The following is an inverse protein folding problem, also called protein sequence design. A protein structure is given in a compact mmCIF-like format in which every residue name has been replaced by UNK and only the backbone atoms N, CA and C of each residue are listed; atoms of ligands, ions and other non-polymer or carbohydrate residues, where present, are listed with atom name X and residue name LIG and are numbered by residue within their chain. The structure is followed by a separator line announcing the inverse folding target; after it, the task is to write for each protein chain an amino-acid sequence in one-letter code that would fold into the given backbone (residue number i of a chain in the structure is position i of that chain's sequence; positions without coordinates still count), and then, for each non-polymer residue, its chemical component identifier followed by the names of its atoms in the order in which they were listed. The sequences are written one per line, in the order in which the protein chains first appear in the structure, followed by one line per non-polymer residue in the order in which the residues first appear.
data_IF_743366902898
#
_entry.id   IF_743366902898
#
_cell.length_a   1.000
_cell.length_b   1.000
_cell.length_c   1.000
_cell.angle_alpha   90.00
_cell.angle_beta   90.00
_cell.angle_gamma   90.00
#
_symmetry.space_group_name_H-M   'P 1'
#
loop_
_entity.id
_entity.type
_entity.pdbx_description
1 polymer ?
#
# COMPACT_ATOMS: atom_id res chain seq x y z
N UNK A 1 30.02 2.27 57.59
CA UNK A 1 28.83 2.53 57.17
C UNK A 1 28.60 3.53 56.25
N UNK A 2 27.50 2.79 54.90
CA UNK A 2 27.91 3.56 54.10
C UNK A 2 26.16 4.35 54.31
N UNK A 3 25.95 4.95 54.11
CA UNK A 3 24.26 5.70 53.78
C UNK A 3 24.09 5.84 52.44
N UNK A 4 22.58 5.14 52.17
CA UNK A 4 21.94 4.82 51.24
C UNK A 4 21.36 6.23 50.82
N UNK A 5 20.99 6.94 49.95
CA UNK A 5 20.17 8.01 49.54
C UNK A 5 18.77 7.37 49.85
N UNK A 6 17.60 8.31 50.30
CA UNK A 6 16.26 7.91 50.31
C UNK A 6 15.69 8.81 49.59
N UNK A 7 14.74 8.08 48.35
CA UNK A 7 13.99 8.27 47.15
C UNK A 7 12.56 9.51 48.07
N UNK A 8 12.57 10.87 47.62
CA UNK A 8 11.47 11.39 47.96
C UNK A 8 10.06 10.39 47.53
N UNK A 9 9.16 10.95 48.09
CA UNK A 9 7.78 10.33 48.54
C UNK A 9 6.93 11.44 47.27
N UNK A 10 5.66 10.55 46.35
CA UNK A 10 4.69 11.11 46.19
C UNK A 10 4.11 12.67 45.89
N UNK A 11 3.83 13.18 47.41
CA UNK A 11 3.92 13.78 48.21
C UNK A 11 4.21 14.90 48.12
N UNK A 12 5.68 14.66 48.06
CA UNK A 12 7.14 15.99 48.03
C UNK A 12 6.87 16.60 46.38
N UNK A 13 6.73 16.15 45.75
CA UNK A 13 6.44 16.01 44.19
C UNK A 13 5.32 17.26 43.87
N UNK A 14 4.57 16.88 44.63
CA UNK A 14 3.07 17.90 44.13
C UNK A 14 3.36 19.43 44.92
N UNK A 15 3.92 19.87 45.74
CA UNK A 15 4.23 20.94 46.44
C UNK A 15 5.04 21.79 45.91
N UNK A 16 5.62 21.59 45.38
CA UNK A 16 6.46 22.91 44.29
C UNK A 16 5.82 23.39 43.16
N UNK A 17 4.68 23.08 42.27
CA UNK A 17 4.27 23.72 41.70
C UNK A 17 3.28 24.89 41.63
N UNK A 18 3.05 25.59 42.74
CA UNK A 18 2.08 26.46 42.77
C UNK A 18 2.69 27.68 44.04
N UNK A 19 3.52 28.77 42.86
CA UNK A 19 4.13 29.66 43.17
C UNK A 19 4.75 30.63 41.95
N UNK A 20 3.70 30.74 41.19
CA UNK A 20 4.65 31.98 40.02
C UNK A 20 2.85 32.89 38.88
N UNK A 21 2.51 33.59 39.56
CA UNK A 21 2.36 34.50 38.82
C UNK A 21 0.90 34.97 37.98
N UNK A 22 -0.19 35.24 38.56
CA UNK A 22 -1.51 35.75 37.87
C UNK A 22 -1.07 36.47 37.06
N UNK A 23 -1.10 36.81 35.99
CA UNK A 23 -1.30 37.88 34.74
C UNK A 23 -2.44 37.41 34.00
N UNK A 24 -3.73 38.35 34.17
CA UNK A 24 -5.04 38.30 32.88
C UNK A 24 -3.83 38.68 31.33
N UNK A 25 -4.79 38.04 30.54
CA UNK A 25 -4.30 38.17 29.30
C UNK A 25 -5.53 37.77 28.43
N UNK A 26 -5.70 38.30 27.59
CA UNK A 26 -7.09 37.99 27.00
C UNK A 26 -6.90 36.94 25.91
N UNK A 27 -8.09 36.16 26.17
CA UNK A 27 -8.80 35.22 25.19
C UNK A 27 -8.75 35.52 23.92
N UNK A 28 -7.79 34.63 23.32
CA UNK A 28 -7.14 34.80 21.88
C UNK A 28 -7.56 33.14 21.31
N UNK A 29 -8.90 32.88 21.02
CA UNK A 29 -9.47 31.82 20.40
C UNK A 29 -8.38 31.01 19.78
N UNK A 30 -7.32 30.58 19.70
CA UNK A 30 -6.53 29.50 19.09
C UNK A 30 -7.32 28.31 18.55
N UNK A 31 -7.87 28.62 17.08
CA UNK A 31 -8.15 28.02 16.05
C UNK A 31 -6.79 27.09 15.88
N UNK A 32 -7.00 25.58 16.57
CA UNK A 32 -6.32 24.82 16.05
C UNK A 32 -6.13 24.53 14.45
N UNK A 33 -5.62 24.74 14.11
CA UNK A 33 -5.01 25.09 12.47
C UNK A 33 -4.38 23.46 12.24
N UNK A 34 -6.16 22.97 11.82
CA UNK A 34 -5.79 21.13 11.36
C UNK A 34 -4.67 21.47 10.13
N UNK A 35 -3.42 21.40 10.10
CA UNK A 35 -2.60 21.28 9.13
C UNK A 35 -2.95 20.35 8.44
N UNK A 36 -3.61 20.74 6.96
CA UNK A 36 -4.43 19.97 5.88
C UNK A 36 -2.32 19.63 5.28
N UNK A 37 -2.15 18.51 5.60
CA UNK A 37 -0.70 18.16 5.34
C UNK A 37 -1.81 17.72 3.73
N UNK A 38 -0.65 18.20 2.98
CA UNK A 38 -0.59 18.58 1.60
C UNK A 38 -1.00 17.34 1.06
N UNK A 39 -1.53 16.54 0.39
CA UNK A 39 -1.26 15.71 -0.59
C UNK A 39 -0.42 15.37 -1.29
N UNK A 40 0.53 14.65 -0.96
CA UNK A 40 2.02 14.35 -0.95
C UNK A 40 1.78 13.58 -2.51
N UNK A 41 2.42 14.55 -3.51
CA UNK A 41 2.41 13.44 -4.68
C UNK A 41 2.51 11.94 -4.50
N UNK A 42 2.06 11.09 -5.62
CA UNK A 42 2.63 9.66 -5.17
C UNK A 42 3.86 10.08 -6.46
N UNK A 43 4.91 9.79 -5.66
CA UNK A 43 6.13 9.62 -6.12
C UNK A 43 5.97 8.62 -7.31
N UNK A 44 6.94 8.87 -8.53
CA UNK A 44 6.93 7.88 -9.42
C UNK A 44 7.72 6.63 -9.10
N UNK A 45 7.27 5.69 -9.26
CA UNK A 45 8.15 4.23 -8.84
C UNK A 45 9.52 4.20 -9.37
N UNK A 46 10.75 4.20 -8.66
CA UNK A 46 11.84 4.10 -9.08
C UNK A 46 12.22 2.48 -9.27
N UNK A 47 13.62 2.47 -9.88
CA UNK A 47 14.01 1.29 -9.75
C UNK A 47 14.87 0.37 -9.20
N UNK A 48 14.65 1.13 -7.61
CA UNK A 48 15.36 0.66 -6.27
C UNK A 48 14.03 -0.03 -5.05
N UNK A 49 14.15 -0.41 -4.34
CA UNK A 49 13.11 -1.45 -3.81
C UNK A 49 13.30 0.19 -2.20
N UNK A 50 12.04 0.54 -2.17
CA UNK A 50 11.68 1.66 -1.17
C UNK A 50 11.55 0.20 0.59
N UNK A 51 12.35 1.00 1.50
CA UNK A 51 12.47 0.49 2.76
C UNK A 51 10.96 0.42 3.13
N UNK A 52 10.70 -1.07 3.79
CA UNK A 52 9.20 -1.27 4.44
C UNK A 52 8.83 0.02 5.34
N UNK A 53 7.44 0.51 5.37
CA UNK A 53 7.16 1.23 6.52
C UNK A 53 6.67 0.77 7.46
N UNK A 54 6.70 -0.76 7.31
CA UNK A 54 5.86 -1.20 8.75
C UNK A 54 6.98 -2.18 9.02
N UNK A 55 6.99 -2.51 10.32
CA UNK A 55 7.79 -3.98 10.95
C UNK A 55 7.00 -5.42 10.17
N UNK A 56 8.08 -6.72 9.99
CA UNK A 56 7.28 -7.87 8.88
C UNK A 56 6.03 -8.36 9.71
N UNK A 57 6.02 -8.39 11.45
CA UNK A 57 5.03 -8.44 11.90
C UNK A 57 3.51 -7.80 11.93
N UNK A 58 3.81 -6.28 11.02
CA UNK A 58 2.58 -5.69 10.92
C UNK A 58 1.48 -5.86 10.54
N UNK A 59 1.24 -7.21 10.37
CA UNK A 59 0.16 -7.49 9.22
C UNK A 59 -0.34 -9.05 9.44
N UNK A 60 -0.15 -9.24 10.63
CA UNK A 60 -0.14 -10.36 11.67
C UNK A 60 -1.49 -10.27 12.46
N UNK A 61 -2.81 -11.00 12.30
CA UNK A 61 -2.46 -12.45 12.37
C UNK A 61 -2.66 -13.05 10.68
N UNK A 62 -2.96 -11.64 9.71
CA UNK A 62 -3.62 -11.87 8.53
C UNK A 62 -2.76 -12.57 7.44
N UNK A 63 -1.12 -11.90 7.81
CA UNK A 63 -0.33 -12.37 6.64
C UNK A 63 1.43 -12.47 7.73
N UNK A 64 1.17 -13.50 7.95
CA UNK A 64 2.48 -14.00 8.94
C UNK A 64 4.06 -13.17 8.52
N UNK A 65 4.75 -12.88 9.96
CA UNK A 65 6.04 -12.42 9.45
C UNK A 65 6.96 -12.81 8.56
N UNK A 66 6.76 -14.67 8.71
CA UNK A 66 7.71 -15.25 7.78
C UNK A 66 7.27 -15.08 6.60
N UNK A 67 6.11 -15.43 5.57
CA UNK A 67 6.02 -14.70 4.84
C UNK A 67 6.83 -13.45 4.13
N UNK A 68 6.09 -12.61 5.50
CA UNK A 68 6.61 -10.50 5.14
C UNK A 68 8.18 -11.18 4.86
N UNK A 69 9.03 -11.05 5.67
CA UNK A 69 10.41 -11.69 5.38
C UNK A 69 10.69 -12.08 3.83
N UNK A 70 10.43 -13.19 3.47
CA UNK A 70 10.73 -14.02 2.65
C UNK A 70 10.15 -13.30 1.10
N UNK A 71 9.26 -12.69 1.73
CA UNK A 71 8.26 -12.10 0.12
C UNK A 71 9.06 -10.74 -0.40
N UNK A 72 9.33 -9.98 0.54
CA UNK A 72 9.64 -8.31 0.40
C UNK A 72 11.55 -8.96 0.56
N UNK A 73 12.27 -9.62 1.32
CA UNK A 73 13.55 -9.55 1.37
C UNK A 73 14.33 -10.80 0.24
N UNK A 74 13.45 -11.20 -0.21
CA UNK A 74 14.31 -12.13 -1.38
C UNK A 74 13.18 -12.06 -2.56
N UNK A 75 12.19 -11.98 -2.91
CA UNK A 75 11.26 -12.33 -3.94
C UNK A 75 11.54 -10.86 -4.84
N UNK A 76 10.83 -9.82 -3.75
CA UNK A 76 11.02 -8.32 -4.22
C UNK A 76 12.06 -7.77 -4.43
N UNK A 77 12.92 -8.00 -3.47
CA UNK A 77 14.42 -7.70 -3.78
C UNK A 77 15.17 -8.39 -5.36
N UNK A 78 14.85 -9.66 -5.28
CA UNK A 78 15.64 -10.07 -6.87
C UNK A 78 14.68 -9.41 -7.93
N UNK A 79 13.61 -8.89 -8.15
CA UNK A 79 12.71 -8.06 -9.08
C UNK A 79 13.64 -6.75 -9.39
N UNK A 80 13.95 -6.06 -7.49
CA UNK A 80 14.69 -4.69 -8.24
C UNK A 80 16.00 -4.77 -8.97
N UNK A 81 16.94 -5.77 -7.95
CA UNK A 81 18.40 -6.29 -8.82
C UNK A 81 18.30 -7.02 -9.81
N UNK A 82 17.02 -7.85 -10.91
CA UNK A 82 17.25 -8.10 -11.91
C UNK A 82 16.57 -7.24 -13.04
N UNK A 83 15.61 -6.47 -12.20
CA UNK A 83 15.28 -4.83 -13.31
C UNK A 83 16.62 -4.44 -13.56
N UNK A 84 17.19 -3.72 -12.22
CA UNK A 84 18.97 -3.05 -12.71
C UNK A 84 19.37 -3.43 -13.62
N UNK A 85 19.72 -4.74 -13.60
CA UNK A 85 20.36 -5.51 -14.39
C UNK A 85 20.15 -5.13 -16.23
N UNK A 86 18.81 -6.30 -16.35
CA UNK A 86 18.05 -5.47 -17.26
C UNK A 86 18.14 -4.53 -17.95
N UNK A 87 17.63 -3.35 -16.91
CA UNK A 87 17.80 -1.84 -17.60
C UNK A 87 19.26 -1.46 -17.76
N UNK A 88 20.40 -2.22 -17.21
CA UNK A 88 21.64 -1.95 -17.52
C UNK A 88 21.79 -2.30 -19.13
N UNK A 89 21.41 -3.27 -19.44
CA UNK A 89 21.74 -4.29 -20.72
C UNK A 89 21.12 -3.68 -21.62
N UNK A 90 20.00 -3.05 -21.59
CA UNK A 90 18.80 -2.47 -22.51
C UNK A 90 18.97 -0.83 -22.75
N UNK A 91 20.16 -0.60 -22.03
CA UNK A 91 20.18 0.61 -21.93
C UNK A 91 19.35 2.07 -21.44
N UNK A 92 18.51 1.61 -20.79
CA UNK A 92 17.24 1.92 -20.07
C UNK A 92 17.58 3.50 -18.95
N UNK A 93 16.96 4.31 -19.07
CA UNK A 93 17.21 5.38 -18.19
C UNK A 93 16.30 5.38 -16.84
N UNK A 94 17.51 5.25 -16.21
CA UNK A 94 16.70 4.70 -15.12
C UNK A 94 16.03 5.64 -13.65
N UNK A 95 16.44 7.09 -13.98
CA UNK A 95 16.13 8.38 -13.71
C UNK A 95 14.88 8.73 -13.91
N UNK A 96 14.30 7.48 -15.26
CA UNK A 96 12.37 8.21 -15.18
C UNK A 96 11.81 7.33 -14.65
N UNK A 97 10.86 7.51 -14.07
CA UNK A 97 9.61 6.66 -13.17
C UNK A 97 9.74 5.14 -13.95
N UNK A 98 9.39 4.30 -13.62
CA UNK A 98 9.14 2.80 -14.37
C UNK A 98 8.14 2.82 -14.91
N UNK A 99 7.29 3.88 -14.53
CA UNK A 99 5.58 3.61 -15.10
C UNK A 99 5.44 4.03 -16.31
N UNK A 100 6.66 4.75 -17.13
CA UNK A 100 7.03 5.17 -18.33
C UNK A 100 7.22 3.94 -19.14
N UNK A 101 8.49 3.01 -18.56
CA UNK A 101 8.99 1.90 -19.26
C UNK A 101 7.83 0.85 -18.78
N UNK A 102 6.70 0.52 -18.54
CA UNK A 102 5.67 -0.21 -18.26
C UNK A 102 4.52 0.39 -19.36
N UNK A 103 4.16 1.58 -19.44
CA UNK A 103 3.62 1.72 -20.51
C UNK A 103 3.65 1.44 -22.09
N UNK A 104 5.30 1.17 -22.42
CA UNK A 104 5.69 0.79 -23.32
C UNK A 104 6.90 -0.50 -23.29
N UNK A 105 6.15 -1.93 -22.36
CA UNK A 105 6.75 -2.79 -22.29
C UNK A 105 6.90 -3.79 -23.59
N UNK A 106 6.12 -3.82 -24.21
CA UNK A 106 5.99 -4.52 -25.81
C UNK A 106 7.15 -4.41 -26.42
N UNK A 107 7.88 -3.47 -25.90
CA UNK A 107 9.38 -2.91 -26.44
C UNK A 107 10.60 -3.69 -25.82
N UNK A 108 10.78 -4.19 -24.97
CA UNK A 108 11.67 -4.92 -23.78
C UNK A 108 11.64 -6.23 -24.24
N UNK A 109 12.97 -6.74 -23.36
CA UNK A 109 12.84 -7.92 -23.39
C UNK A 109 11.63 -8.62 -22.13
N UNK A 110 11.92 -10.32 -22.23
CA UNK A 110 10.96 -10.41 -20.89
C UNK A 110 11.13 -10.85 -20.01
N UNK A 111 13.00 -10.47 -19.79
CA UNK A 111 13.68 -10.22 -18.35
C UNK A 111 13.11 -8.99 -18.04
N UNK A 112 13.36 -7.50 -18.96
CA UNK A 112 12.65 -6.51 -18.42
C UNK A 112 11.12 -6.53 -17.95
N UNK A 113 10.64 -7.12 -18.99
CA UNK A 113 8.74 -7.05 -18.15
C UNK A 113 8.41 -7.76 -16.66
N UNK A 114 9.16 -8.99 -16.93
CA UNK A 114 8.99 -10.00 -15.63
C UNK A 114 9.46 -8.63 -14.52
N UNK A 115 10.54 -8.63 -14.45
CA UNK A 115 11.35 -7.70 -13.48
C UNK A 115 10.62 -6.72 -13.37
N UNK A 116 10.40 -5.47 -14.33
CA UNK A 116 9.77 -4.31 -14.22
C UNK A 116 8.05 -4.45 -13.75
N UNK A 117 7.35 -5.39 -14.28
CA UNK A 117 6.37 -5.83 -13.31
C UNK A 117 6.50 -5.96 -11.69
N UNK A 118 7.30 -7.10 -11.85
CA UNK A 118 7.59 -7.61 -10.33
C UNK A 118 7.80 -6.47 -9.85
N UNK A 119 8.67 -5.63 -9.97
CA UNK A 119 8.99 -4.69 -9.25
C UNK A 119 7.95 -3.66 -8.57
N UNK A 120 7.81 -3.39 -9.25
CA UNK A 120 6.42 -2.16 -10.13
C UNK A 120 5.09 -2.57 -9.13
N UNK A 121 4.62 -3.82 -9.42
CA UNK A 121 3.37 -4.23 -8.57
C UNK A 121 3.88 -4.82 -6.81
N UNK A 122 5.01 -4.89 -6.55
CA UNK A 122 5.57 -5.60 -5.03
C UNK A 122 5.37 -3.91 -4.34
N UNK A 123 6.28 -2.89 -4.89
CA UNK A 123 6.13 -1.58 -4.74
C UNK A 123 4.90 -0.92 -4.40
N UNK A 124 3.66 -0.91 -5.14
CA UNK A 124 2.27 -1.16 -4.92
C UNK A 124 1.69 -1.33 -3.56
N UNK A 125 2.39 -2.60 -3.74
CA UNK A 125 1.54 -3.83 -2.79
C UNK A 125 2.36 -3.40 -1.40
N UNK A 126 2.80 -3.13 -1.16
CA UNK A 126 3.93 -2.34 0.27
C UNK A 126 2.88 -1.26 0.57
N UNK A 127 2.96 -0.58 -0.46
CA UNK A 127 2.12 0.71 0.10
C UNK A 127 1.26 1.02 0.41
N UNK A 128 0.24 -0.31 -0.02
CA UNK A 128 -1.02 -0.25 0.08
C UNK A 128 -1.34 -1.07 0.85
N UNK A 129 -0.57 -1.84 2.05
CA UNK A 129 -0.60 -2.65 3.56
C UNK A 129 -0.14 -1.52 4.39
N UNK A 130 -0.92 -2.98 5.37
CA UNK A 130 -0.92 -1.43 6.87
C UNK A 130 -1.37 -2.38 8.02
N UNK A 131 -1.23 -2.22 9.62
CA UNK A 131 -1.79 -2.84 10.63
C UNK A 131 -3.10 -2.96 10.19
N UNK A 132 -3.61 -4.09 11.12
CA UNK A 132 -5.14 -4.30 10.82
C UNK A 132 -6.11 -3.51 11.65
N UNK A 133 -7.13 -2.88 10.92
CA UNK A 133 -7.83 -2.00 11.18
C UNK A 133 -9.34 -3.21 11.69
N UNK A 134 -10.01 -2.57 12.97
CA UNK A 134 -10.90 -3.35 13.54
C UNK A 134 -12.18 -2.31 13.02
N UNK A 135 -13.39 -3.33 12.81
CA UNK A 135 -14.00 -3.00 12.31
C UNK A 135 -14.41 -2.78 10.90
N UNK A 136 -13.78 -3.79 9.76
CA UNK A 136 -13.84 -3.92 8.88
C UNK A 136 -14.25 -3.01 8.02
N UNK A 137 -15.01 -2.02 8.01
CA UNK A 137 -15.07 -0.88 6.88
C UNK A 137 -14.03 -0.02 7.04
N UNK A 138 -13.36 0.55 5.64
CA UNK A 138 -12.71 1.73 6.13
C UNK A 138 -13.09 2.52 6.69
N UNK A 139 -12.86 3.39 7.78
CA UNK A 139 -12.98 4.06 8.14
C UNK A 139 -11.81 5.85 7.02
N UNK A 140 -12.55 5.08 6.00
CA UNK A 140 -12.48 6.09 4.87
C UNK A 140 -11.27 6.55 3.85
N UNK A 141 -11.51 6.51 2.90
CA UNK A 141 -10.97 6.90 1.73
C UNK A 141 -10.99 8.05 1.76
N UNK A 142 -9.96 9.15 2.34
CA UNK A 142 -9.89 10.33 2.52
C UNK A 142 -10.54 11.57 2.83
N UNK A 143 -10.85 12.38 3.21
CA UNK A 143 -11.33 13.17 3.98
C UNK A 143 -13.17 13.51 3.34
N UNK A 144 -13.26 13.41 2.29
CA UNK A 144 -14.66 13.35 1.03
C UNK A 144 -15.26 12.35 0.62
N UNK A 145 -14.62 11.34 1.53
CA UNK A 145 -14.78 9.61 1.00
C UNK A 145 -15.11 9.55 -0.76
N UNK A 146 -14.24 10.44 -1.49
CA UNK A 146 -14.14 10.31 -2.87
C UNK A 146 -13.82 8.58 -3.60
N UNK A 147 -13.55 8.03 -3.02
CA UNK A 147 -13.26 6.87 -3.51
C UNK A 147 -14.04 5.80 -3.11
N UNK A 148 -15.07 5.59 -1.64
CA UNK A 148 -15.93 4.95 -1.58
C UNK A 148 -17.38 5.35 -2.20
N UNK A 149 -17.16 7.01 -2.60
CA UNK A 149 -18.38 7.31 -4.06
C UNK A 149 -17.85 7.18 -5.11
N UNK A 150 -16.60 7.17 -5.27
CA UNK A 150 -16.21 6.36 -6.93
C UNK A 150 -16.55 4.73 -6.97
N UNK A 151 -16.12 4.18 -6.20
CA UNK A 151 -16.58 2.54 -5.73
C UNK A 151 -18.12 2.12 -6.25
N UNK A 152 -19.09 3.26 -5.31
CA UNK A 152 -20.20 2.78 -5.33
C UNK A 152 -20.84 3.12 -7.13
N UNK A 153 -20.51 4.27 -7.54
CA UNK A 153 -20.80 4.53 -8.94
C UNK A 153 -20.58 3.38 -9.75
N UNK A 154 -19.15 3.15 -9.73
CA UNK A 154 -18.84 2.22 -10.71
C UNK A 154 -19.17 0.72 -10.31
N UNK A 155 -19.68 0.13 -9.21
CA UNK A 155 -20.03 -1.20 -8.30
C UNK A 155 -21.32 -1.33 -8.29
N UNK A 156 -22.29 -0.45 -7.81
CA UNK A 156 -23.60 -0.01 -6.75
C UNK A 156 -23.42 0.07 -5.66
N UNK A 157 -22.49 -0.73 -5.05
CA UNK A 157 -21.96 -0.71 -3.68
C UNK A 157 -21.12 -1.09 -3.16
N UNK A 158 -20.24 -0.88 -2.01
CA UNK A 158 -18.93 -1.47 -1.67
C UNK A 158 -18.51 -2.98 -1.22
N UNK A 159 -19.82 -3.54 -1.14
CA UNK A 159 -20.06 -5.43 -1.05
C UNK A 159 -19.62 -5.94 -2.36
N UNK A 160 -20.44 -5.27 -3.24
CA UNK A 160 -20.76 -5.37 -4.92
C UNK A 160 -18.96 -5.29 -5.36
N UNK A 161 -18.20 -4.14 -4.91
CA UNK A 161 -17.16 -4.07 -5.47
C UNK A 161 -16.30 -5.30 -4.72
N UNK A 162 -16.08 -5.81 -3.28
CA UNK A 162 -15.31 -6.78 -2.73
C UNK A 162 -15.80 -7.80 -3.46
N UNK A 163 -17.22 -8.21 -3.69
CA UNK A 163 -17.39 -9.46 -4.13
C UNK A 163 -16.66 -9.67 -6.21
N UNK A 164 -16.39 -8.42 -6.82
CA UNK A 164 -16.30 -8.92 -8.22
C UNK A 164 -14.44 -8.85 -8.19
N UNK A 165 -14.18 -7.95 -6.89
CA UNK A 165 -12.50 -8.51 -6.71
C UNK A 165 -12.05 -9.34 -6.17
N UNK A 166 -12.81 -10.16 -5.20
CA UNK A 166 -12.18 -11.54 -4.76
C UNK A 166 -12.40 -12.56 -5.80
N UNK A 167 -13.56 -12.02 -6.24
CA UNK A 167 -13.94 -13.63 -7.67
C UNK A 167 -12.55 -12.82 -8.95
N UNK A 168 -12.30 -11.99 -9.24
CA UNK A 168 -10.78 -11.73 -9.95
C UNK A 168 -9.40 -12.36 -9.35
N UNK A 169 -9.41 -12.47 -7.81
CA UNK A 169 -8.11 -12.76 -7.32
C UNK A 169 -8.56 -14.50 -7.50
N UNK A 170 -9.95 -14.68 -6.96
CA UNK A 170 -9.86 -16.36 -6.50
C UNK A 170 -9.63 -17.17 -7.83
N UNK A 171 -10.11 -16.48 -9.34
CA UNK A 171 -10.44 -17.04 -10.46
C UNK A 171 -9.25 -16.95 -11.16
N UNK A 172 -7.84 -16.00 -10.85
CA UNK A 172 -6.90 -15.94 -11.60
C UNK A 172 -6.28 -17.36 -11.59
N UNK A 173 -5.92 -17.76 -12.34
CA UNK A 173 -5.88 -19.68 -12.89
C UNK A 173 -4.06 -18.96 -12.65
N UNK A 174 -3.23 -20.14 -12.00
CA UNK A 174 -1.91 -19.79 -11.60
C UNK A 174 -1.17 -18.58 -11.40
N UNK A 175 -0.24 -18.02 -11.55
CA UNK A 175 0.62 -17.09 -10.41
C UNK A 175 -0.27 -15.73 -11.16
N UNK A 176 -0.25 -14.21 -11.02
CA UNK A 176 -0.81 -13.32 -10.80
C UNK A 176 -1.44 -12.23 -9.86
N UNK A 177 -2.14 -11.35 -10.33
CA UNK A 177 -2.59 -10.16 -9.40
C UNK A 177 -3.80 -10.12 -9.82
N UNK A 178 -4.38 -9.48 -8.67
CA UNK A 178 -6.15 -8.83 -9.05
C UNK A 178 -5.92 -7.10 -8.56
N UNK A 179 -6.38 -6.58 -9.45
CA UNK A 179 -6.13 -5.08 -9.58
C UNK A 179 -7.66 -4.42 -9.16
N UNK A 180 -7.82 -3.70 -8.67
CA UNK A 180 -8.36 -2.31 -8.65
C UNK A 180 -7.78 -0.88 -9.13
N UNK A 181 -8.09 -0.40 -10.39
CA UNK A 181 -7.71 0.45 -11.17
C UNK A 181 -8.46 1.65 -11.48
N UNK A 182 -8.13 2.81 -11.78
CA UNK A 182 -8.73 3.68 -12.64
C UNK A 182 -8.63 3.65 -14.24
N UNK A 183 -9.14 3.57 -14.63
CA UNK A 183 -9.65 3.50 -16.95
C UNK A 183 -9.27 4.85 -16.59
N UNK A 184 -8.97 5.13 -18.62
CA UNK A 184 -9.03 6.21 -19.06
C UNK A 184 -10.05 7.46 -18.60
N UNK A 185 -11.53 6.59 -18.49
CA UNK A 185 -12.55 8.03 -18.72
C UNK A 185 -12.49 8.14 -16.87
N UNK A 186 -11.47 8.12 -16.01
CA UNK A 186 -12.03 8.55 -14.94
C UNK A 186 -12.56 6.91 -13.89
N UNK A 187 -13.38 6.17 -14.58
CA UNK A 187 -13.89 5.00 -13.70
C UNK A 187 -12.87 3.78 -12.77
N UNK A 188 -13.61 3.05 -12.50
CA UNK A 188 -13.13 2.35 -11.49
C UNK A 188 -13.62 1.13 -11.95
N UNK A 189 -12.56 0.02 -12.41
CA UNK A 189 -12.27 -1.28 -12.93
C UNK A 189 -11.50 -2.34 -12.29
N UNK A 190 -12.08 -3.68 -11.90
CA UNK A 190 -11.79 -4.92 -11.56
C UNK A 190 -11.18 -5.79 -12.25
N UNK A 191 -10.07 -6.19 -12.37
CA UNK A 191 -9.63 -6.80 -13.62
C UNK A 191 -8.04 -7.53 -12.76
N UNK A 192 -7.58 -8.46 -13.84
CA UNK A 192 -6.26 -9.30 -13.07
C UNK A 192 -5.64 -9.99 -13.98
N UNK A 193 -4.31 -9.93 -14.29
CA UNK A 193 -3.34 -10.19 -14.91
C UNK A 193 -2.96 -11.68 -14.52
N UNK A 194 -1.86 -11.97 -15.35
CA UNK A 194 -1.08 -13.26 -15.19
C UNK A 194 0.46 -12.70 -14.57
N UNK A 195 1.24 -13.99 -14.03
CA UNK A 195 2.47 -13.76 -13.04
C UNK A 195 2.56 -12.23 -13.12
N UNK A 196 3.88 -11.32 -13.76
CA UNK A 196 4.09 -10.09 -13.13
C UNK A 196 3.70 -8.72 -13.86
N UNK A 197 2.50 -9.32 -15.09
CA UNK A 197 1.72 -7.86 -15.37
C UNK A 197 0.89 -7.35 -14.91
N UNK A 198 0.49 -5.67 -15.44
CA UNK A 198 0.53 -5.13 -14.42
C UNK A 198 -0.87 -4.12 -15.31
N UNK A 199 -1.80 -3.33 -15.35
CA UNK A 199 -2.76 -2.42 -15.83
C UNK A 199 -1.92 -1.59 -16.77
N UNK A 200 -0.80 -0.82 -15.73
CA UNK A 200 -0.23 -0.02 -16.80
C UNK A 200 0.50 -0.68 -18.01
N UNK A 201 0.90 -1.87 -18.76
CA UNK A 201 1.34 -2.38 -19.41
C UNK A 201 0.38 -2.08 -20.66
N UNK A 202 1.44 -1.57 -21.66
CA UNK A 202 1.06 -1.17 -23.02
C UNK A 202 0.14 -2.56 -23.77
N UNK A 203 0.20 -4.12 -22.91
CA UNK A 203 0.33 -5.14 -23.62
C UNK A 203 -0.91 -5.68 -22.59
N UNK A 204 -1.50 -5.17 -21.50
CA UNK A 204 -2.37 -5.37 -20.79
C UNK A 204 -3.79 -5.38 -21.08
N UNK A 205 -4.81 -6.12 -21.35
CA UNK A 205 -6.05 -5.96 -22.01
C UNK A 205 -7.26 -4.98 -21.53
N UNK A 206 -6.89 -5.13 -20.04
CA UNK A 206 -7.61 -4.01 -19.33
C UNK A 206 -6.26 -2.85 -19.35
N UNK A 207 -6.33 -1.66 -19.45
CA UNK A 207 -5.71 -0.88 -19.27
C UNK A 207 -5.77 0.58 -18.33
N UNK A 208 -4.96 0.48 -17.56
CA UNK A 208 -5.45 2.03 -16.39
C UNK A 208 -4.69 2.01 -15.59
N UNK A 209 -4.26 2.73 -14.63
CA UNK A 209 -3.68 3.31 -13.79
C UNK A 209 -3.98 2.69 -12.18
N UNK A 210 -3.11 1.34 -11.50
CA UNK A 210 -3.68 0.55 -10.90
C UNK A 210 -4.04 1.20 -8.86
N UNK A 211 -4.87 1.15 -8.58
CA UNK A 211 -4.80 1.69 -6.64
C UNK A 211 -5.09 1.32 -6.02
N UNK A 212 -4.88 -0.53 -6.10
CA UNK A 212 -4.95 -1.43 -5.13
C UNK A 212 -4.60 -3.08 -6.00
N UNK A 213 -3.44 -3.19 -5.04
CA UNK A 213 -3.08 -4.90 -5.80
C UNK A 213 -3.01 -5.61 -5.15
N UNK A 214 -3.43 -7.20 -5.51
CA UNK A 214 -3.51 -8.37 -4.45
C UNK A 214 -2.86 -9.19 -5.40
N UNK A 215 -1.56 -9.54 -4.58
CA UNK A 215 -0.66 -10.84 -5.02
C UNK A 215 -1.25 -11.56 -4.87
N UNK A 216 -1.77 -12.77 -5.38
CA UNK A 216 -2.43 -14.64 -5.89
C UNK A 216 -0.99 -15.29 -6.26
N UNK A 217 0.47 -14.87 -6.02
CA UNK A 217 1.28 -15.84 -6.45
C UNK A 217 1.02 -16.47 -4.99
N UNK A 218 1.46 -17.99 -4.97
CA UNK A 218 1.45 -18.64 -4.00
C UNK A 218 2.55 -18.15 -2.63
N UNK A 219 3.55 -17.29 -3.62
CA UNK A 219 4.90 -17.31 -2.30
C UNK A 219 4.18 -16.16 -1.40
N UNK A 220 2.95 -15.50 -1.82
CA UNK A 220 2.93 -14.39 -0.98
C UNK A 220 1.42 -14.90 0.12
N UNK A 221 1.15 -16.32 0.26
CA UNK A 221 0.01 -16.78 1.26
C UNK A 221 0.61 -18.47 1.72
N UNK A 222 1.23 -19.27 0.81
CA UNK A 222 1.47 -20.52 1.28
C UNK A 222 1.53 -20.67 2.87
N UNK A 223 2.35 -20.12 2.88
CA UNK A 223 3.19 -20.65 4.74
C UNK A 223 2.05 -20.57 5.55
N UNK A 224 1.55 -19.76 5.63
CA UNK A 224 -0.12 -19.87 6.27
C UNK A 224 -1.09 -20.13 5.89
N UNK A 225 -1.59 -20.33 4.71
CA UNK A 225 -2.76 -20.65 4.09
C UNK A 225 -2.70 -21.36 3.42
N UNK A 226 -1.24 -22.27 2.91
CA UNK A 226 -1.39 -23.70 2.12
C UNK A 226 -2.34 -23.21 0.61
N UNK A 227 -2.92 -23.96 0.11
CA UNK A 227 -3.89 -24.06 -0.91
C UNK A 227 -5.16 -23.29 -0.67
N UNK A 228 -5.34 -22.68 -0.15
CA UNK A 228 -6.38 -22.24 0.89
C UNK A 228 -6.45 -20.61 0.18
N UNK A 229 -6.33 -20.23 -0.85
CA UNK A 229 -6.39 -18.78 -1.46
C UNK A 229 -7.43 -18.19 -0.94
N UNK A 230 -8.40 -18.33 -1.15
CA UNK A 230 -9.64 -17.90 -0.57
C UNK A 230 -9.61 -17.47 0.83
N UNK A 231 -8.98 -18.32 1.44
CA UNK A 231 -8.99 -17.53 2.95
C UNK A 231 -8.11 -16.48 2.79
N UNK A 232 -6.65 -16.65 2.24
CA UNK A 232 -6.00 -15.20 2.23
C UNK A 232 -6.90 -13.99 1.56
N UNK A 233 -7.55 -14.55 0.53
CA UNK A 233 -7.79 -13.04 0.13
C UNK A 233 -9.08 -12.08 0.81
N UNK A 234 -9.76 -13.29 1.72
CA UNK A 234 -10.56 -12.77 2.69
C UNK A 234 -9.97 -12.13 3.45
N UNK A 235 -8.58 -12.71 3.84
CA UNK A 235 -7.80 -11.83 5.40
C UNK A 235 -7.08 -10.65 4.47
N UNK A 236 -7.06 -10.58 3.62
CA UNK A 236 -6.35 -9.35 2.69
C UNK A 236 -7.19 -7.75 3.16
N UNK A 237 -8.42 -7.81 3.00
CA UNK A 237 -8.96 -7.05 3.66
C UNK A 237 -9.07 -6.09 4.90
N UNK A 238 -8.48 -6.82 6.04
CA UNK A 238 -7.92 -6.62 7.14
C UNK A 238 -7.06 -5.80 7.48
N UNK A 239 -6.01 -6.01 6.41
CA UNK A 239 -5.06 -5.35 6.10
C UNK A 239 -4.84 -4.21 5.06
N UNK A 240 -5.71 -3.61 4.65
CA UNK A 240 -5.49 -2.63 3.04
C UNK A 240 -5.52 -1.02 4.23
N UNK A 241 -4.42 -0.47 3.66
CA UNK A 241 -4.45 0.62 4.43
C UNK A 241 -5.32 1.57 3.08
N UNK A 242 -6.59 1.97 3.11
CA UNK A 242 -7.39 2.72 3.16
C UNK A 242 -6.94 4.14 2.51
N UNK A 243 -6.27 4.85 3.13
CA UNK A 243 -5.89 5.80 3.05
C UNK A 243 -4.54 6.11 2.11
N UNK A 244 -3.84 5.06 1.82
CA UNK A 244 -3.27 5.11 0.85
C UNK A 244 -3.69 5.00 -0.51
N UNK A 245 -4.96 3.97 -0.73
CA UNK A 245 -5.46 3.79 -1.94
C UNK A 245 -6.51 4.94 -2.14
N UNK A 246 -6.69 5.43 -1.08
CA UNK A 246 -7.34 7.23 -1.29
C UNK A 246 -6.69 7.79 -2.03
N UNK A 247 -5.11 8.15 -1.28
CA UNK A 247 -4.06 9.27 -1.76
C UNK A 247 -3.83 9.04 -3.69
N UNK A 248 -3.75 7.18 -3.58
CA UNK A 248 -3.68 6.83 -5.23
C UNK A 248 -4.71 7.18 -5.90
N UNK A 249 -6.09 6.88 -5.52
CA UNK A 249 -7.25 7.15 -6.53
C UNK A 249 -6.66 8.83 -6.93
N UNK A 250 -6.89 9.54 -5.50
CA UNK A 250 -6.53 11.07 -6.00
C UNK A 250 -5.48 11.39 -6.80
N UNK A 251 -4.54 10.66 -6.79
CA UNK A 251 -3.64 10.67 -8.05
C UNK A 251 -4.17 10.68 -9.53
N UNK A 252 -4.83 9.77 -9.56
CA UNK A 252 -4.90 8.88 -10.69
C UNK A 252 -6.30 10.03 -11.42
N UNK A 253 -6.79 10.81 -10.45
CA UNK A 253 -8.28 10.93 -11.16
C UNK A 253 -8.19 13.16 -11.30
N UNK A 254 -6.84 12.78 -11.15
CA UNK A 254 -6.27 14.63 -11.34
C UNK A 254 -6.01 15.10 -13.32
#
# INVERSE_FOLDING_TARGET
MKNKPSNPSRREFLATTAKAGLTVGLVGTAFSDLLAHPAQAVAGTGFTQTPLPYAYTALEPHIDARTMEIHYSKHAAAYASNLRDAAKEEGVDTAQPLEQLLATISKYSAKMRNNGGGHYNHELFWSILGAPTEGGLPAVAGPDGSLLKAIKTSFGSYEAFVSQFETAAKTRFGSGWAWLLVDATGKLVVSSTPNQDNPLMDIAEVKGTPILGLDVWEHAYYLHYQNRRPDYVTAFWKVVNWKAVADRFAAATK
#
